data_IF_890333319420
#
_entry.id   IF_890333319420
#
_cell.length_a   1.000
_cell.length_b   1.000
_cell.length_c   1.000
_cell.angle_alpha   90.00
_cell.angle_beta   90.00
_cell.angle_gamma   90.00
#
_symmetry.space_group_name_H-M   'P 1'
#
loop_
_entity.id
_entity.type
_entity.pdbx_description
1 polymer ?
#
# COMPACT_ATOMS: atom_id res chain seq x y z
N UNK A 1 18.60 29.57 25.57
CA UNK A 1 18.33 29.60 24.58
C UNK A 1 17.35 28.45 24.01
N UNK A 2 16.07 28.60 24.13
CA UNK A 2 15.01 27.18 23.83
C UNK A 2 15.25 27.10 22.89
N UNK A 3 16.06 26.45 21.79
CA UNK A 3 16.16 25.78 20.51
C UNK A 3 14.41 25.15 20.32
N UNK A 4 13.53 25.86 19.42
CA UNK A 4 12.50 25.30 18.84
C UNK A 4 12.78 23.91 18.26
N UNK A 5 13.17 22.89 18.08
CA UNK A 5 12.87 21.93 17.14
C UNK A 5 12.00 21.43 16.14
N UNK A 6 12.28 21.61 15.13
CA UNK A 6 11.25 21.73 13.91
C UNK A 6 11.10 20.51 14.19
N UNK A 7 9.30 20.19 13.98
CA UNK A 7 8.48 18.94 13.98
C UNK A 7 8.36 18.95 12.67
N UNK A 8 8.85 17.89 11.81
CA UNK A 8 8.35 17.04 10.48
C UNK A 8 7.88 15.62 10.78
N UNK A 9 6.48 15.96 9.55
CA UNK A 9 6.17 14.42 9.49
C UNK A 9 5.71 14.53 8.04
N UNK A 10 5.80 13.14 7.69
CA UNK A 10 5.51 12.79 6.21
C UNK A 10 3.53 12.33 6.20
N UNK A 11 3.24 12.23 7.28
CA UNK A 11 1.92 11.47 7.28
C UNK A 11 0.92 12.62 7.95
N UNK A 12 0.03 12.50 7.48
CA UNK A 12 -1.32 13.84 8.24
C UNK A 12 -1.74 13.23 9.58
N UNK A 13 -1.81 11.51 9.71
CA UNK A 13 -2.36 10.87 10.72
C UNK A 13 -1.48 9.70 10.85
N UNK A 14 -1.23 9.30 12.19
CA UNK A 14 -0.89 7.84 12.34
C UNK A 14 -1.75 6.65 11.43
N UNK A 15 -1.26 5.82 10.93
CA UNK A 15 -1.77 4.70 10.31
C UNK A 15 -2.37 3.78 11.47
N UNK A 16 -3.45 2.95 10.56
CA UNK A 16 -4.36 1.84 11.51
C UNK A 16 -2.94 0.66 12.45
N UNK A 17 -3.58 0.71 13.98
CA UNK A 17 -2.12 -0.87 13.87
C UNK A 17 -2.03 -1.82 13.15
N UNK A 18 -3.01 -2.31 12.21
CA UNK A 18 -2.98 -3.51 11.03
C UNK A 18 -1.98 -3.24 10.14
N UNK A 19 -1.82 -1.86 9.72
CA UNK A 19 -1.08 -1.24 8.80
C UNK A 19 0.39 -1.11 8.88
N UNK A 20 1.73 -1.11 8.23
CA UNK A 20 2.39 -1.00 8.00
C UNK A 20 3.13 -0.17 6.80
N UNK A 21 4.12 0.67 6.87
CA UNK A 21 4.56 1.16 5.64
C UNK A 21 5.99 0.36 5.56
N UNK A 22 6.02 -0.74 4.35
CA UNK A 22 7.25 -1.13 4.00
C UNK A 22 8.18 -0.65 3.97
N UNK A 23 7.91 0.08 2.64
CA UNK A 23 9.17 1.24 1.83
C UNK A 23 8.29 2.16 1.38
N UNK A 24 9.08 3.49 1.90
CA UNK A 24 8.86 4.34 0.93
C UNK A 24 10.41 4.85 0.27
N UNK A 25 10.60 4.98 -0.87
CA UNK A 25 11.69 4.84 -1.94
C UNK A 25 11.77 6.19 -2.80
N UNK A 26 11.99 7.30 -2.82
CA UNK A 26 12.55 8.58 -3.39
C UNK A 26 12.90 7.69 -5.11
N UNK A 27 12.00 7.71 -5.97
CA UNK A 27 12.80 7.33 -7.36
C UNK A 27 13.09 8.46 -8.28
N UNK A 28 12.31 9.64 -8.17
CA UNK A 28 12.71 10.71 -8.54
C UNK A 28 12.06 12.04 -8.65
N UNK A 29 12.67 13.40 -8.18
CA UNK A 29 12.23 14.50 -8.05
C UNK A 29 12.05 15.68 -8.71
N UNK A 30 11.42 15.99 -9.67
CA UNK A 30 11.30 17.05 -10.29
C UNK A 30 10.77 18.20 -9.64
N UNK A 31 11.94 19.64 -9.55
CA UNK A 31 10.98 21.24 -9.34
C UNK A 31 10.57 20.68 -7.57
N UNK A 32 8.84 20.76 -7.36
CA UNK A 32 7.85 20.63 -6.41
C UNK A 32 7.58 18.93 -6.50
N UNK A 33 7.56 18.11 -7.45
CA UNK A 33 6.99 16.68 -7.39
C UNK A 33 8.14 15.73 -7.09
N UNK A 34 7.45 14.85 -5.96
CA UNK A 34 8.07 13.52 -5.50
C UNK A 34 7.68 12.69 -5.98
N UNK A 35 8.44 11.78 -6.69
CA UNK A 35 8.00 10.41 -7.28
C UNK A 35 8.23 9.41 -6.55
N UNK A 36 7.55 8.78 -6.06
CA UNK A 36 8.47 7.45 -4.63
C UNK A 36 7.76 6.64 -4.71
N UNK A 37 8.13 4.90 -4.57
CA UNK A 37 7.73 3.86 -4.41
C UNK A 37 7.40 3.82 -2.96
N UNK A 38 5.92 3.52 -3.16
CA UNK A 38 5.41 3.22 -1.61
C UNK A 38 4.62 1.95 -1.56
N UNK A 39 5.55 1.15 -0.33
CA UNK A 39 4.74 0.05 -0.61
C UNK A 39 4.42 -0.12 0.99
N UNK A 40 2.97 -0.60 1.49
CA UNK A 40 1.87 -0.77 2.60
C UNK A 40 1.62 -1.93 2.57
N UNK A 41 1.35 -2.80 3.25
CA UNK A 41 1.23 -4.42 3.97
C UNK A 41 -0.21 -4.10 5.10
N UNK A 42 -0.33 -5.46 5.40
CA UNK A 42 -1.17 -5.80 6.53
C UNK A 42 -0.21 -6.50 7.61
N UNK A 43 0.22 -6.64 8.27
CA UNK A 43 0.73 -6.88 9.51
C UNK A 43 0.47 -8.48 10.42
N UNK A 44 -0.56 -8.11 10.36
CA UNK A 44 -1.74 -9.66 10.95
C UNK A 44 -1.87 -10.30 10.08
N UNK A 45 -1.65 -12.28 9.91
CA UNK A 45 -2.54 -13.34 9.52
C UNK A 45 -4.10 -13.47 9.62
N UNK A 46 -4.56 -13.87 8.82
CA UNK A 46 -5.96 -14.60 9.16
C UNK A 46 -6.06 -15.11 10.90
N UNK A 47 -7.03 -14.76 11.30
CA UNK A 47 -7.26 -15.48 13.19
C UNK A 47 -6.00 -15.13 13.85
N UNK A 48 -5.17 -14.70 13.90
CA UNK A 48 -3.97 -13.91 14.81
C UNK A 48 -4.59 -12.88 15.69
N UNK A 49 -5.91 -12.24 15.36
CA UNK A 49 -6.28 -10.97 16.40
C UNK A 49 -7.71 -10.87 15.61
N UNK A 50 -8.74 -11.00 16.81
CA UNK A 50 -10.20 -11.03 16.70
C UNK A 50 -10.91 -9.89 15.95
N UNK A 51 -9.94 -8.26 16.19
CA UNK A 51 -9.93 -7.88 15.55
C UNK A 51 -8.87 -7.17 14.43
N UNK A 52 -7.88 -7.33 14.73
CA UNK A 52 -6.95 -6.70 13.32
C UNK A 52 -6.60 -7.60 12.21
N UNK A 53 -6.80 -8.57 12.72
CA UNK A 53 -6.50 -9.18 11.33
C UNK A 53 -7.82 -9.37 10.56
N UNK A 54 -8.45 -8.25 10.30
CA UNK A 54 -9.95 -7.84 9.50
C UNK A 54 -9.57 -6.96 8.36
N UNK A 55 -9.53 -6.99 6.94
CA UNK A 55 -9.58 -6.63 5.85
C UNK A 55 -9.98 -5.44 6.49
N UNK A 56 -9.07 -4.17 5.49
CA UNK A 56 -9.02 -3.10 6.24
C UNK A 56 -9.17 -2.07 4.73
N UNK A 57 -10.04 -0.94 4.81
CA UNK A 57 -9.66 0.15 3.74
C UNK A 57 -8.96 1.54 4.06
N UNK A 58 -8.11 1.89 3.05
CA UNK A 58 -7.47 3.29 3.87
C UNK A 58 -7.41 4.40 2.35
N UNK A 59 -7.77 5.22 2.83
CA UNK A 59 -7.74 6.24 1.66
C UNK A 59 -6.47 7.21 1.47
N UNK A 60 -5.96 6.71 0.03
CA UNK A 60 -4.52 7.10 -0.13
C UNK A 60 -4.04 8.69 0.15
N UNK A 61 -5.01 9.65 -0.35
CA UNK A 61 -4.89 11.08 -0.02
C UNK A 61 -5.12 11.75 1.24
N UNK A 62 -5.47 10.82 2.50
CA UNK A 62 -5.73 11.26 3.48
C UNK A 62 -4.02 10.59 4.00
N UNK A 63 -3.47 9.90 3.52
CA UNK A 63 -2.04 10.11 4.27
C UNK A 63 -0.94 10.55 4.12
N UNK A 64 -0.74 11.40 3.37
CA UNK A 64 0.34 12.23 3.05
C UNK A 64 0.18 13.71 3.68
N UNK A 65 0.57 14.18 4.44
CA UNK A 65 0.72 15.96 4.82
C UNK A 65 1.80 16.62 3.93
N UNK A 66 0.85 18.00 3.87
CA UNK A 66 1.71 18.35 3.38
C UNK A 66 1.98 18.56 1.91
N UNK A 67 1.66 17.59 1.02
CA UNK A 67 1.53 17.39 -0.13
C UNK A 67 0.60 16.76 -0.70
N UNK A 68 0.11 17.24 -2.28
CA UNK A 68 -1.18 17.17 -2.80
C UNK A 68 -0.74 15.74 -3.59
N UNK A 69 -1.52 14.58 -3.77
CA UNK A 69 -1.62 13.16 -4.39
C UNK A 69 -1.95 14.03 -6.20
N UNK A 70 -0.79 13.79 -6.77
CA UNK A 70 -1.05 13.39 -8.02
C UNK A 70 -1.48 12.89 -9.17
N UNK A 71 -1.16 11.53 -8.81
CA UNK A 71 -1.21 10.11 -9.50
C UNK A 71 -0.57 9.07 -8.15
N UNK A 72 -1.33 8.06 -8.12
CA UNK A 72 -1.40 6.76 -7.83
C UNK A 72 -1.33 5.76 -8.34
N UNK A 73 -0.11 4.77 -8.63
CA UNK A 73 -0.24 3.41 -9.68
C UNK A 73 0.25 2.33 -9.32
N UNK A 74 -1.16 1.33 -9.06
CA UNK A 74 -0.29 -0.02 -8.85
C UNK A 74 0.43 -0.94 -9.38
N UNK A 75 1.65 -1.25 -8.85
CA UNK A 75 2.89 -1.73 -9.43
C UNK A 75 2.77 -3.59 -8.89
N UNK A 76 3.72 -4.07 -9.48
CA UNK A 76 3.75 -5.41 -8.75
C UNK A 76 4.61 -5.42 -7.66
N UNK A 77 5.39 -6.25 -7.13
CA UNK A 77 5.97 -6.52 -5.91
C UNK A 77 7.50 -5.80 -6.19
N UNK A 78 7.88 -6.24 -7.38
CA UNK A 78 9.29 -6.06 -7.97
C UNK A 78 9.33 -4.49 -8.82
N UNK A 79 7.82 -3.70 -8.16
CA UNK A 79 8.19 -2.54 -9.28
C UNK A 79 8.12 -1.96 -10.43
N UNK A 80 8.27 -3.04 -11.29
CA UNK A 80 8.78 -3.47 -12.60
C UNK A 80 7.99 -3.07 -13.80
N UNK A 81 6.53 -3.55 -13.31
CA UNK A 81 5.05 -3.63 -14.33
C UNK A 81 3.93 -3.07 -13.31
N UNK A 82 3.40 -2.38 -14.27
CA UNK A 82 1.77 -2.53 -13.85
C UNK A 82 1.08 -3.23 -13.45
N UNK A 83 0.36 -3.39 -12.57
CA UNK A 83 -0.45 -4.30 -11.72
C UNK A 83 -1.50 -4.24 -12.67
N UNK A 84 -1.97 -3.23 -13.79
CA UNK A 84 -3.35 -4.02 -14.37
C UNK A 84 -2.59 -4.46 -16.40
N UNK A 85 -1.51 -4.42 -15.92
CA UNK A 85 -0.18 -5.38 -17.28
C UNK A 85 0.08 -6.49 -16.78
N UNK A 86 0.13 -6.81 -15.37
CA UNK A 86 1.00 -8.27 -14.99
C UNK A 86 0.40 -9.36 -15.52
N UNK A 87 0.69 -10.10 -16.43
CA UNK A 87 0.39 -11.23 -16.80
C UNK A 87 -0.66 -11.99 -15.80
N UNK A 88 -2.17 -12.35 -16.75
CA UNK A 88 -2.30 -13.82 -15.69
C UNK A 88 -1.47 -14.75 -15.42
N UNK A 89 -1.32 -15.18 -13.95
CA UNK A 89 -0.74 -16.12 -13.32
C UNK A 89 -1.46 -18.07 -13.90
N UNK A 90 -0.73 -18.91 -14.26
CA UNK A 90 -0.74 -19.95 -14.48
C UNK A 90 -1.51 -20.73 -13.58
N UNK A 91 -2.61 -21.11 -13.78
CA UNK A 91 -4.09 -21.95 -12.93
C UNK A 91 -3.69 -23.01 -12.45
N UNK A 92 -3.45 -23.72 -11.34
CA UNK A 92 -2.82 -24.99 -10.86
C UNK A 92 -4.25 -25.34 -10.64
N UNK A 93 -5.13 -27.24 -10.80
CA UNK A 93 -5.81 -27.46 -10.21
C UNK A 93 -4.65 -28.18 -9.45
N UNK A 94 -4.87 -27.67 -7.92
CA UNK A 94 -4.70 -28.80 -6.81
C UNK A 94 -5.03 -30.09 -6.43
N UNK A 95 -4.78 -31.48 -6.24
CA UNK A 95 -4.59 -32.70 -5.88
C UNK A 95 -6.22 -32.33 -5.08
N UNK A 96 -7.03 -33.36 -5.27
CA UNK A 96 -8.07 -33.31 -4.39
C UNK A 96 -8.24 -33.53 -2.70
N UNK A 97 -7.00 -33.65 -2.11
CA UNK A 97 -6.95 -33.87 -0.74
C UNK A 97 -6.43 -32.39 0.02
N UNK A 98 -5.97 -31.55 -1.14
CA UNK A 98 -5.59 -30.14 -0.87
C UNK A 98 -6.99 -29.25 -0.49
N UNK A 99 -7.57 -29.67 0.26
CA UNK A 99 -8.15 -28.12 0.88
C UNK A 99 -7.60 -26.57 0.62
N UNK A 100 -7.64 -26.69 -0.48
CA UNK A 100 -7.28 -25.19 -0.42
C UNK A 100 -8.15 -23.71 0.59
N UNK A 101 -7.48 -23.95 1.45
CA UNK A 101 -8.36 -22.79 2.21
C UNK A 101 -7.82 -21.47 1.71
N UNK A 102 -7.30 -20.90 0.93
CA UNK A 102 -7.23 -20.21 0.30
C UNK A 102 -8.37 -19.54 -1.02
N UNK A 103 -8.89 -19.15 0.16
CA UNK A 103 -9.99 -17.88 -1.02
C UNK A 103 -8.98 -17.48 -1.20
N UNK A 104 -8.63 -17.05 -2.34
CA UNK A 104 -8.16 -16.42 -2.89
C UNK A 104 -9.20 -15.16 -3.87
N UNK A 105 -9.84 -14.27 -2.59
CA UNK A 105 -10.47 -13.39 -2.89
C UNK A 105 -9.50 -12.29 -3.66
N UNK A 106 -9.87 -12.28 -4.63
CA UNK A 106 -9.30 -11.24 -5.79
C UNK A 106 -9.67 -9.56 -4.95
N UNK A 107 -8.37 -9.66 -4.79
CA UNK A 107 -8.48 -7.74 -3.62
C UNK A 107 -8.97 -6.89 -4.93
N UNK A 108 -9.49 -6.52 -4.28
CA UNK A 108 -10.70 -5.18 -5.69
C UNK A 108 -8.82 -4.26 -6.24
N UNK A 109 -9.17 -4.19 -7.28
CA UNK A 109 -8.37 -3.34 -8.45
C UNK A 109 -8.36 -2.12 -7.41
N UNK A 110 -7.55 -1.32 -7.33
CA UNK A 110 -7.15 0.06 -6.60
C UNK A 110 -7.98 1.17 -7.98
N UNK A 111 -8.69 1.73 -7.29
CA UNK A 111 -9.73 2.60 -8.09
C UNK A 111 -8.91 3.89 -8.18
N UNK A 112 -7.85 4.25 -7.60
CA UNK A 112 -7.09 5.53 -7.64
C UNK A 112 -7.25 5.94 -6.30
N UNK A 113 -7.92 5.95 -5.71
CA UNK A 113 -8.28 6.41 -4.48
C UNK A 113 -8.52 5.44 -2.81
N UNK A 114 -8.75 4.36 -2.73
CA UNK A 114 -8.97 3.51 -1.58
C UNK A 114 -7.94 2.20 -1.80
N UNK A 115 -7.04 2.04 -1.12
CA UNK A 115 -6.60 0.79 -0.96
C UNK A 115 -7.04 0.31 -0.08
N UNK A 116 -7.30 -1.16 -0.34
CA UNK A 116 -8.21 -2.31 0.56
C UNK A 116 -6.83 -3.36 0.69
N UNK A 117 -7.03 -3.61 1.64
CA UNK A 117 -5.84 -4.73 2.45
C UNK A 117 -6.59 -5.54 3.15
N UNK A 118 -6.44 -6.75 2.70
CA UNK A 118 -6.50 -8.41 3.24
C UNK A 118 -5.19 -8.88 4.23
N UNK A 119 -5.61 -9.63 5.37
CA UNK A 119 -4.51 -10.20 5.66
C UNK A 119 -3.34 -10.26 5.29
N UNK A 120 -2.14 -10.27 5.89
CA UNK A 120 -0.78 -10.72 5.44
C UNK A 120 -0.68 -9.89 3.67
N UNK A 121 -1.37 -8.91 3.14
CA UNK A 121 -1.46 -8.32 2.03
C UNK A 121 0.09 -7.71 1.68
N UNK A 122 0.48 -7.18 0.54
CA UNK A 122 1.53 -6.63 0.59
C UNK A 122 0.97 -5.85 -0.58
N UNK A 123 0.87 -4.22 -1.03
CA UNK A 123 0.33 -3.68 -2.19
C UNK A 123 1.62 -2.63 -2.11
N UNK A 124 2.11 -2.83 -3.51
CA UNK A 124 3.50 -1.75 -4.16
C UNK A 124 2.72 -0.44 -4.92
N UNK A 125 2.75 0.93 -5.12
CA UNK A 125 2.43 1.81 -5.84
C UNK A 125 3.87 2.53 -6.24
N UNK A 126 3.78 2.78 -7.47
CA UNK A 126 4.46 4.35 -7.71
C UNK A 126 3.19 5.03 -7.39
N UNK A 127 4.11 6.61 -6.79
CA UNK A 127 3.34 7.45 -6.18
C UNK A 127 3.61 9.08 -6.58
N UNK A 128 3.06 10.01 -6.92
CA UNK A 128 3.58 10.96 -7.49
C UNK A 128 3.12 12.46 -6.29
N UNK A 129 3.80 13.09 -5.56
CA UNK A 129 3.32 13.94 -4.74
C UNK A 129 3.64 15.57 -5.19
N UNK A 130 3.09 16.35 -5.32
CA UNK A 130 3.15 17.61 -5.05
C UNK A 130 3.65 18.60 -4.04
N UNK A 131 4.57 19.06 -3.30
CA UNK A 131 4.51 19.90 -2.33
C UNK A 131 3.39 21.44 -2.54
N UNK A 132 3.03 21.22 -1.35
CA UNK A 132 2.05 22.47 -1.53
C UNK A 132 3.24 23.96 -1.76
#
# INVERSE_FOLDING_TARGET
MNLEVARWSLLKTELPPQVNILTIEPLSQEKNILTILFRIEHIYDRNEHSKLSKSISIEIHKIFNNHKLLEAKEVTLGANMYKTEAFDRLKWTPDSTYEDKSEYNQTPNFDGQTIHLDPMQIRSFIIKLKKH
#
